data_IF_714420612898
#
_entry.id   IF_714420612898
#
_cell.length_a   1.000
_cell.length_b   1.000
_cell.length_c   1.000
_cell.angle_alpha   90.00
_cell.angle_beta   90.00
_cell.angle_gamma   90.00
#
_symmetry.space_group_name_H-M   'P 1'
#
loop_
_entity.id
_entity.type
_entity.pdbx_description
1 polymer ?
#
# COMPACT_ATOMS: atom_id res chain seq x y z
N UNK A 1 8.02 -6.95 24.64
CA UNK A 1 7.85 -5.73 23.91
C UNK A 1 8.73 -5.52 22.83
N UNK A 2 8.73 -6.31 21.66
CA UNK A 2 9.47 -6.25 20.91
C UNK A 2 9.48 -4.77 19.67
N UNK A 3 9.41 -3.29 20.30
CA UNK A 3 9.56 -2.34 19.85
C UNK A 3 10.48 -1.18 20.24
N UNK A 4 11.64 -1.13 19.57
CA UNK A 4 12.95 -0.85 20.64
C UNK A 4 13.31 0.55 19.74
N UNK A 5 13.03 0.83 18.17
CA UNK A 5 13.53 1.79 17.17
C UNK A 5 12.64 3.00 17.62
N UNK A 6 11.31 3.13 17.82
CA UNK A 6 10.92 4.20 18.14
C UNK A 6 10.58 4.83 19.34
N UNK A 7 11.06 3.60 20.40
CA UNK A 7 10.49 3.55 22.12
C UNK A 7 10.95 5.45 22.74
N UNK A 8 11.99 5.76 22.26
CA UNK A 8 12.51 7.29 22.76
C UNK A 8 11.99 8.09 21.95
N UNK A 9 10.78 7.97 21.17
CA UNK A 9 10.56 9.34 21.02
C UNK A 9 8.94 9.29 21.18
N UNK A 10 8.08 10.48 22.02
CA UNK A 10 6.82 10.56 22.22
C UNK A 10 5.63 10.15 21.58
N UNK A 11 4.83 9.60 21.84
CA UNK A 11 3.70 9.08 20.66
C UNK A 11 2.90 10.05 20.34
N UNK A 12 2.83 11.88 20.84
CA UNK A 12 2.41 13.12 20.37
C UNK A 12 2.64 13.46 19.21
N UNK A 13 4.57 13.00 19.43
CA UNK A 13 5.39 13.30 18.09
C UNK A 13 5.83 12.37 16.86
N UNK A 14 5.72 11.44 17.64
CA UNK A 14 4.82 10.18 16.28
C UNK A 14 4.21 10.57 15.59
N UNK A 15 2.67 11.03 16.45
CA UNK A 15 1.22 11.24 15.65
C UNK A 15 1.29 12.58 14.58
N UNK A 16 2.43 13.13 15.22
CA UNK A 16 2.49 14.84 14.28
C UNK A 16 3.14 14.33 13.03
N UNK A 17 4.61 13.48 13.11
CA UNK A 17 5.26 12.79 12.16
C UNK A 17 4.49 11.78 11.24
N UNK A 18 3.79 11.19 11.65
CA UNK A 18 2.72 10.49 10.86
C UNK A 18 1.43 11.50 10.25
N UNK A 19 1.08 12.44 10.69
CA UNK A 19 0.16 13.36 10.12
C UNK A 19 0.62 14.34 9.01
N UNK A 20 1.87 14.55 9.27
CA UNK A 20 2.79 15.38 7.94
C UNK A 20 3.12 14.49 7.35
N UNK A 21 3.54 13.14 7.27
CA UNK A 21 3.71 12.19 5.97
C UNK A 21 2.54 12.07 5.15
N UNK A 22 1.24 11.45 5.82
CA UNK A 22 0.12 10.88 5.09
C UNK A 22 -0.12 12.40 4.27
N UNK A 23 -0.24 13.34 5.11
CA UNK A 23 -0.76 14.65 4.52
C UNK A 23 0.12 15.01 3.13
N UNK A 24 1.35 14.85 3.23
CA UNK A 24 2.55 14.95 2.15
C UNK A 24 2.30 13.98 1.34
N UNK A 25 1.90 12.69 1.52
CA UNK A 25 1.71 11.46 0.84
C UNK A 25 0.49 11.55 -0.41
N UNK A 26 -1.06 12.12 0.23
CA UNK A 26 -2.35 12.63 -0.31
C UNK A 26 -2.07 13.57 -0.57
N UNK A 27 -1.04 14.67 -0.99
CA UNK A 27 -1.19 15.36 -1.62
C UNK A 27 -0.42 15.30 -2.88
N UNK A 28 0.40 14.49 -2.73
CA UNK A 28 1.41 13.96 -4.07
C UNK A 28 0.48 13.12 -4.95
N UNK A 29 -0.30 12.48 -4.18
CA UNK A 29 -1.03 11.27 -4.89
C UNK A 29 -2.05 11.79 -5.72
N UNK A 30 -2.94 13.29 -5.25
CA UNK A 30 -4.02 14.34 -5.74
C UNK A 30 -3.73 14.89 -6.81
N UNK A 31 -1.74 15.35 -6.81
CA UNK A 31 -1.60 16.54 -7.50
C UNK A 31 -0.78 15.71 -8.83
N UNK A 32 -0.39 14.57 -8.70
CA UNK A 32 0.31 13.72 -9.66
C UNK A 32 1.85 14.50 -9.80
N UNK A 33 2.19 14.66 -8.58
CA UNK A 33 3.65 15.62 -8.82
C UNK A 33 4.11 14.24 -9.32
N UNK A 34 4.89 14.49 -10.83
CA UNK A 34 5.55 13.60 -11.77
C UNK A 34 6.95 13.71 -10.56
N UNK A 35 7.79 13.00 -10.26
CA UNK A 35 9.31 13.25 -9.53
C UNK A 35 9.79 11.82 -10.64
N UNK A 36 10.39 12.14 -11.14
CA UNK A 36 11.24 11.77 -12.57
C UNK A 36 12.62 10.87 -11.73
N UNK A 37 12.64 9.88 -11.46
CA UNK A 37 12.96 9.06 -10.45
C UNK A 37 13.67 7.99 -11.27
N UNK A 38 15.01 7.63 -11.52
CA UNK A 38 15.46 6.31 -11.93
C UNK A 38 14.90 4.90 -12.05
N UNK A 39 13.51 5.02 -12.52
CA UNK A 39 12.61 4.16 -12.28
C UNK A 39 12.40 2.71 -13.26
N UNK A 40 12.41 1.79 -12.95
CA UNK A 40 12.61 0.51 -13.78
C UNK A 40 11.72 0.95 -15.17
N UNK A 41 11.60 0.80 -16.08
CA UNK A 41 10.86 0.94 -17.33
C UNK A 41 9.57 0.08 -17.45
N UNK A 42 10.26 -1.74 -16.59
CA UNK A 42 8.90 -2.70 -16.79
C UNK A 42 8.57 -2.74 -15.41
N UNK A 43 7.11 -2.98 -15.14
CA UNK A 43 6.18 -3.58 -13.81
C UNK A 43 6.56 -5.15 -13.25
N UNK A 44 6.85 -6.02 -14.18
CA UNK A 44 6.83 -6.93 -14.41
C UNK A 44 8.10 -7.55 -15.17
N UNK A 45 9.16 -8.28 -14.57
CA UNK A 45 10.73 -8.28 -15.26
C UNK A 45 10.12 -10.00 -15.82
N UNK A 46 10.21 -10.32 -17.22
CA UNK A 46 9.81 -11.22 -17.72
C UNK A 46 10.67 -12.81 -17.70
N UNK A 47 12.25 -11.89 -17.10
CA UNK A 47 12.76 -13.12 -16.81
C UNK A 47 12.26 -13.86 -15.08
N UNK A 48 11.65 -13.26 -14.35
CA UNK A 48 11.10 -13.60 -13.09
C UNK A 48 10.09 -15.48 -13.67
N UNK A 49 9.57 -15.38 -14.88
CA UNK A 49 8.84 -16.81 -15.77
C UNK A 49 9.21 -17.66 -16.06
N UNK A 50 11.11 -17.25 -16.11
CA UNK A 50 11.83 -18.33 -17.18
C UNK A 50 12.21 -19.75 -16.85
N UNK A 51 11.83 -19.50 -15.27
CA UNK A 51 11.76 -20.81 -14.35
C UNK A 51 11.03 -21.94 -14.43
N UNK A 52 9.53 -21.19 -15.22
CA UNK A 52 8.24 -21.88 -14.78
C UNK A 52 6.80 -20.88 -14.18
N UNK A 53 5.89 -21.29 -14.64
CA UNK A 53 4.70 -20.70 -14.08
C UNK A 53 4.24 -20.19 -12.56
N UNK A 54 4.41 -21.58 -12.25
CA UNK A 54 4.41 -21.99 -10.78
C UNK A 54 5.14 -20.72 -9.84
N UNK A 55 6.56 -21.30 -9.88
CA UNK A 55 7.21 -21.03 -9.19
C UNK A 55 7.81 -19.59 -9.19
N UNK A 56 7.96 -19.00 -10.43
CA UNK A 56 8.08 -17.65 -11.09
C UNK A 56 6.65 -17.13 -10.08
N UNK A 57 5.03 -17.60 -10.73
CA UNK A 57 4.33 -16.53 -10.12
C UNK A 57 4.26 -16.59 -8.48
N UNK A 58 4.55 -17.33 -7.54
CA UNK A 58 4.53 -17.17 -6.31
C UNK A 58 5.81 -16.21 -5.60
N UNK A 59 7.36 -16.61 -6.45
CA UNK A 59 8.19 -15.53 -6.44
C UNK A 59 7.77 -14.31 -6.35
N UNK A 60 6.94 -13.67 -7.82
CA UNK A 60 6.23 -12.90 -8.36
C UNK A 60 5.60 -12.03 -7.11
N UNK A 61 4.22 -13.10 -6.45
CA UNK A 61 3.61 -12.58 -5.70
C UNK A 61 4.38 -11.83 -4.56
N UNK A 62 5.10 -12.54 -3.51
CA UNK A 62 6.24 -12.16 -2.81
C UNK A 62 6.64 -10.97 -3.07
N UNK A 63 7.33 -10.77 -4.28
CA UNK A 63 7.85 -9.85 -4.66
C UNK A 63 7.23 -8.62 -4.42
N UNK A 64 6.18 -8.85 -5.32
CA UNK A 64 4.87 -7.84 -5.28
C UNK A 64 4.38 -7.37 -3.97
N UNK A 65 4.12 -8.60 -3.50
CA UNK A 65 3.69 -8.13 -2.18
C UNK A 65 4.65 -7.04 -0.95
N UNK A 66 6.25 -7.42 -1.26
CA UNK A 66 6.96 -6.71 -0.34
C UNK A 66 7.01 -5.33 -0.63
N UNK A 67 6.32 -4.57 -1.95
CA UNK A 67 6.82 -4.18 -2.82
C UNK A 67 8.46 -3.92 -3.50
N UNK A 68 8.78 -4.69 -3.60
CA UNK A 68 9.94 -5.18 -4.20
C UNK A 68 9.99 -5.27 -5.80
N UNK A 69 10.94 -4.17 -6.35
CA UNK A 69 10.75 -4.01 -7.59
C UNK A 69 9.40 -3.98 -8.36
N UNK A 70 8.48 -3.61 -7.86
CA UNK A 70 6.88 -3.30 -8.37
C UNK A 70 6.48 -2.41 -7.54
N UNK A 71 6.33 -1.37 -8.17
CA UNK A 71 5.85 0.28 -8.06
C UNK A 71 4.52 -0.05 -7.75
N UNK A 72 4.11 0.55 -6.25
CA UNK A 72 2.70 0.72 -6.13
C UNK A 72 2.39 1.84 -6.04
N UNK A 73 1.56 2.48 -6.87
CA UNK A 73 0.91 3.30 -7.58
C UNK A 73 -0.29 4.24 -6.69
N UNK A 74 -0.37 3.88 -5.70
CA UNK A 74 -1.29 4.43 -4.81
C UNK A 74 -0.78 4.58 -3.49
N UNK A 75 -0.60 5.80 -2.70
CA UNK A 75 -0.44 6.51 -1.91
C UNK A 75 -0.88 5.54 -0.64
N UNK A 76 -1.95 5.20 -0.64
CA UNK A 76 -2.61 4.19 0.25
C UNK A 76 -1.89 3.83 1.04
N UNK A 77 -1.37 2.53 0.34
CA UNK A 77 -0.24 2.01 0.70
C UNK A 77 0.80 1.97 1.74
N UNK A 78 1.85 3.51 1.43
CA UNK A 78 2.44 4.12 1.81
C UNK A 78 2.06 4.48 2.91
N UNK A 79 0.62 5.02 3.45
CA UNK A 79 0.65 5.79 4.40
C UNK A 79 -0.10 4.95 5.50
N UNK A 80 -0.22 3.58 5.07
CA UNK A 80 -0.75 2.26 6.25
C UNK A 80 0.83 1.97 6.54
N UNK A 81 1.81 1.59 6.19
CA UNK A 81 3.17 1.20 6.21
C UNK A 81 3.35 2.05 7.52
N UNK A 82 3.29 3.71 6.73
CA UNK A 82 3.48 4.77 7.48
C UNK A 82 3.08 4.69 9.33
N UNK A 83 2.03 4.38 9.16
CA UNK A 83 0.85 4.15 10.10
C UNK A 83 1.97 2.99 11.31
N UNK A 84 1.89 1.83 10.84
CA UNK A 84 2.21 0.67 11.25
C UNK A 84 3.67 1.19 12.14
N UNK A 85 4.40 1.65 11.09
CA UNK A 85 5.77 1.97 11.56
C UNK A 85 6.11 2.86 12.72
N UNK A 86 5.22 4.20 13.09
CA UNK A 86 4.80 5.17 13.86
C UNK A 86 4.18 4.92 15.07
N UNK A 87 2.91 4.21 14.81
CA UNK A 87 1.95 3.74 16.22
C UNK A 87 2.45 2.63 17.02
N UNK A 88 3.32 1.83 16.24
CA UNK A 88 4.01 1.07 17.61
C UNK A 88 2.83 -0.17 18.19
N UNK A 89 2.18 -0.25 16.96
CA UNK A 89 0.87 -1.11 17.33
C UNK A 89 0.86 -2.67 17.48
N UNK A 90 0.53 -3.04 18.48
CA UNK A 90 0.94 -5.00 18.85
C UNK A 90 0.91 -5.66 17.72
N UNK A 91 1.80 -6.33 17.72
CA UNK A 91 2.48 -7.01 16.45
C UNK A 91 0.93 -8.46 16.36
N UNK A 92 0.05 -8.58 16.53
CA UNK A 92 -0.98 -8.86 15.80
C UNK A 92 -2.01 -8.01 15.02
N UNK A 93 -2.01 -6.79 15.53
CA UNK A 93 -3.00 -5.67 14.65
C UNK A 93 -1.89 -5.61 13.46
N UNK A 94 -0.24 -5.17 14.07
CA UNK A 94 0.20 -4.69 12.78
C UNK A 94 0.71 -6.11 11.47
N UNK A 95 0.22 -7.50 11.93
CA UNK A 95 0.23 -8.82 10.73
C UNK A 95 -1.05 -8.48 10.84
N UNK A 96 -2.16 -8.68 10.94
CA UNK A 96 -3.83 -8.24 10.92
C UNK A 96 -3.90 -7.30 9.67
N UNK A 97 -2.90 -5.96 9.92
CA UNK A 97 -3.24 -5.21 8.62
C UNK A 97 -2.13 -5.33 7.54
N UNK A 98 -1.19 -5.98 7.49
CA UNK A 98 -0.11 -6.28 6.72
C UNK A 98 -0.74 -7.70 5.68
N UNK A 99 -1.76 -8.80 6.65
CA UNK A 99 -2.52 -9.95 5.77
C UNK A 99 -3.92 -8.97 5.01
N UNK A 100 -4.41 -7.96 5.90
CA UNK A 100 -5.73 -7.34 5.25
C UNK A 100 -4.84 -6.42 3.90
N UNK A 101 -3.81 -5.79 3.64
CA UNK A 101 -2.99 -5.75 2.41
C UNK A 101 -2.72 -6.39 1.44
N UNK A 102 -2.26 -7.66 2.20
CA UNK A 102 -2.20 -8.72 1.31
C UNK A 102 -3.24 -9.51 0.34
N UNK A 103 -4.37 -9.53 1.12
CA UNK A 103 -5.35 -10.26 1.05
C UNK A 103 -5.96 -9.08 -0.39
N UNK A 104 -6.08 -7.68 0.13
CA UNK A 104 -6.55 -6.92 -0.87
C UNK A 104 -5.96 -6.92 -2.43
N UNK A 105 -4.79 -7.05 -2.46
CA UNK A 105 -3.87 -7.45 -3.72
C UNK A 105 -4.62 -8.67 -4.35
N UNK A 106 -5.20 -9.42 -3.73
CA UNK A 106 -5.55 -11.07 -4.42
C UNK A 106 -7.05 -10.14 -5.16
N UNK A 107 -7.90 -9.38 -4.43
CA UNK A 107 -9.41 -9.60 -4.83
C UNK A 107 -9.06 -8.82 -6.15
N UNK A 108 -8.73 -8.34 -7.03
CA UNK A 108 -8.85 -7.96 -8.35
C UNK A 108 -9.07 -8.89 -9.42
N UNK A 109 -7.86 -10.20 -9.17
CA UNK A 109 -7.77 -10.80 -9.96
C UNK A 109 -8.68 -11.71 -9.83
N UNK A 110 -9.42 -12.20 -8.35
CA UNK A 110 -10.73 -12.91 -7.62
C UNK A 110 -11.68 -12.28 -8.54
N UNK A 111 -11.67 -10.99 -8.70
CA UNK A 111 -13.02 -10.09 -9.41
C UNK A 111 -13.09 -10.65 -10.54
N UNK A 112 -12.18 -11.01 -11.08
CA UNK A 112 -11.69 -11.02 -13.00
C UNK A 112 -12.06 -12.82 -13.01
N UNK A 113 -11.50 -13.49 -12.13
CA UNK A 113 -11.81 -14.93 -12.56
C UNK A 113 -13.24 -15.09 -12.47
N UNK A 114 -14.27 -14.73 -11.64
CA UNK A 114 -15.74 -14.79 -10.63
C UNK A 114 -16.36 -14.00 -12.09
N UNK A 115 -16.57 -12.87 -11.94
CA UNK A 115 -17.05 -12.03 -12.59
C UNK A 115 -16.35 -11.26 -13.71
N UNK A 116 -15.23 -11.58 -14.84
CA UNK A 116 -14.48 -10.91 -15.77
C UNK A 116 -15.48 -11.37 -16.76
N UNK A 117 -15.87 -10.30 -17.71
CA UNK A 117 -16.76 -10.12 -18.90
C UNK A 117 -15.52 -8.84 -19.70
N UNK A 118 -16.44 -9.60 -21.32
CA UNK A 118 -14.97 -8.32 -22.00
C UNK A 118 -15.31 -7.11 -21.46
N UNK A 119 -14.33 -6.43 -21.84
CA UNK A 119 -14.26 -5.06 -21.42
C UNK A 119 -14.43 -4.66 -20.13
N UNK A 120 -14.27 -5.25 -19.07
CA UNK A 120 -13.57 -5.29 -17.54
C UNK A 120 -12.52 -4.65 -17.98
N UNK A 121 -11.28 -5.08 -18.65
CA UNK A 121 -10.07 -4.48 -18.49
C UNK A 121 -10.10 -2.82 -18.62
N UNK A 122 -11.00 -2.22 -19.82
CA UNK A 122 -10.78 -1.22 -20.15
C UNK A 122 -11.92 -0.46 -19.39
N UNK A 123 -12.89 -0.75 -18.99
CA UNK A 123 -13.49 -0.49 -17.22
C UNK A 123 -12.66 -0.10 -16.44
N UNK A 124 -12.01 -1.22 -15.64
CA UNK A 124 -11.23 -0.82 -14.53
C UNK A 124 -9.99 0.31 -15.13
N UNK A 125 -9.26 0.18 -16.19
CA UNK A 125 -7.97 1.34 -16.35
C UNK A 125 -9.04 2.34 -16.86
N UNK A 126 -10.08 2.73 -17.52
CA UNK A 126 -10.64 4.35 -17.30
C UNK A 126 -11.20 4.71 -15.51
N UNK A 127 -11.19 3.49 -14.87
CA UNK A 127 -11.33 4.09 -13.31
C UNK A 127 -10.62 4.45 -11.70
N UNK A 128 -9.07 3.67 -13.00
CA UNK A 128 -8.09 2.96 -11.73
C UNK A 128 -8.00 4.84 -10.87
N UNK A 129 -8.02 5.71 -11.44
CA UNK A 129 -7.28 6.83 -10.90
C UNK A 129 -8.52 7.46 -9.98
N UNK A 130 -9.61 7.37 -10.08
CA UNK A 130 -11.07 7.75 -9.29
C UNK A 130 -10.42 6.84 -8.13
N UNK A 131 -10.53 5.54 -8.25
CA UNK A 131 -10.38 4.48 -7.28
C UNK A 131 -8.90 4.55 -6.04
N UNK A 132 -7.80 4.83 -7.14
CA UNK A 132 -6.52 5.39 -6.18
C UNK A 132 -6.96 6.29 -5.63
N UNK A 133 -7.14 7.70 -6.19
CA UNK A 133 -7.71 8.46 -5.13
C UNK A 133 -8.33 8.48 -3.89
N UNK A 134 -9.41 8.04 -4.14
CA UNK A 134 -10.55 7.73 -3.17
C UNK A 134 -10.07 6.29 -1.94
N UNK A 135 -9.41 5.70 -2.42
CA UNK A 135 -8.22 4.56 -1.52
C UNK A 135 -7.76 5.95 -0.44
N UNK A 136 -6.78 6.45 -1.43
CA UNK A 136 -5.99 7.08 -0.34
C UNK A 136 -6.41 8.44 0.48
N UNK A 137 -7.77 8.77 0.56
CA UNK A 137 -8.22 9.52 0.75
C UNK A 137 -9.01 9.03 2.11
N UNK A 138 -9.90 7.69 2.07
CA UNK A 138 -10.11 7.17 2.96
C UNK A 138 -9.19 6.03 3.62
N UNK A 139 -8.48 6.06 3.28
CA UNK A 139 -7.23 4.94 4.21
C UNK A 139 -6.68 6.31 5.30
N UNK A 140 -6.77 7.81 4.28
CA UNK A 140 -5.95 8.60 5.09
C UNK A 140 -7.11 9.18 6.68
N UNK A 141 -7.93 9.01 5.92
CA UNK A 141 -9.03 9.51 7.34
C UNK A 141 -9.46 8.65 8.47
N UNK A 142 -9.51 7.31 8.14
CA UNK A 142 -9.37 6.40 8.48
C UNK A 142 -7.94 5.95 9.81
N UNK A 143 -6.72 6.21 9.54
CA UNK A 143 -6.09 6.07 9.63
C UNK A 143 -5.50 7.57 10.85
N UNK A 144 -6.29 8.84 10.32
CA UNK A 144 -5.69 10.11 10.78
C UNK A 144 -6.64 9.85 12.40
N UNK A 145 -8.21 9.01 12.19
CA UNK A 145 -9.31 9.00 12.93
C UNK A 145 -8.37 7.97 14.27
N UNK A 146 -7.76 7.02 13.44
CA UNK A 146 -7.41 5.70 14.57
C UNK A 146 -5.70 6.51 15.67
N UNK A 147 -5.14 7.54 14.91
CA UNK A 147 -3.97 7.60 15.38
C UNK A 147 -4.53 8.80 16.69
N UNK A 148 -5.43 9.80 16.05
CA UNK A 148 -6.71 10.60 17.23
C UNK A 148 -7.20 9.25 18.55
N UNK A 149 -7.88 8.58 18.22
CA UNK A 149 -8.05 7.24 19.22
C UNK A 149 -6.68 6.84 20.30
N UNK A 150 -5.53 6.77 19.09
CA UNK A 150 -4.73 6.22 20.28
C UNK A 150 -3.92 7.26 21.20
N UNK A 151 -3.99 8.68 20.64
CA UNK A 151 -3.47 9.67 21.92
C UNK A 151 -4.80 9.75 23.07
N UNK A 152 -6.18 9.64 22.96
CA UNK A 152 -6.72 9.70 23.95
C UNK A 152 -8.13 9.70 22.94
#
# INVERSE_FOLDING_TARGET
MFSGLLSPIPLAARAVVFGVVAVLLLVMDLRQIVLQLPQRSQLIPQEVFARGMMRGGFRFGVEYGCGFRTLVPSAASSIAAAFVLLSGLPLTWAVALGAAFGASRALPVLQYILWGRPGWQAFLSSHTRSLERVGSVVTTALLAWATVSLLG
#
